data_IF_255605918781
#
_entry.id   IF_255605918781
#
_cell.length_a   1.000
_cell.length_b   1.000
_cell.length_c   1.000
_cell.angle_alpha   90.00
_cell.angle_beta   90.00
_cell.angle_gamma   90.00
#
_symmetry.space_group_name_H-M   'P 1'
#
loop_
_entity.id
_entity.type
_entity.pdbx_description
1 polymer ?
#
# COMPACT_ATOMS: atom_id res chain seq x y z
N UNK A 1 -2.14 12.53 2.90
CA UNK A 1 -1.85 12.39 4.57
C UNK A 1 -1.05 10.51 5.09
N UNK A 2 -0.13 10.64 5.68
CA UNK A 2 1.01 10.02 5.70
C UNK A 2 1.94 9.11 4.73
N UNK A 3 1.92 9.75 3.52
CA UNK A 3 2.57 9.82 1.89
C UNK A 3 3.13 10.93 1.40
N UNK A 4 4.09 10.91 1.21
CA UNK A 4 4.84 12.17 0.47
C UNK A 4 5.04 12.36 -0.82
N UNK A 5 4.55 13.36 -1.34
CA UNK A 5 4.54 13.77 -2.82
C UNK A 5 5.88 13.70 -3.43
N UNK A 6 7.26 13.84 -2.75
CA UNK A 6 8.39 13.75 -3.31
C UNK A 6 9.42 12.81 -3.01
N UNK A 7 9.47 12.08 -4.08
CA UNK A 7 10.37 11.00 -3.69
C UNK A 7 11.86 10.90 -3.01
N UNK A 8 12.39 11.58 -3.39
CA UNK A 8 13.77 12.21 -2.24
C UNK A 8 13.51 12.24 -1.00
N UNK A 9 11.93 12.93 -0.59
CA UNK A 9 12.09 12.82 1.02
C UNK A 9 12.07 12.01 1.66
N UNK A 10 11.61 10.36 1.47
CA UNK A 10 11.14 9.28 1.58
C UNK A 10 11.89 8.49 2.31
N UNK A 11 11.72 7.72 3.55
CA UNK A 11 12.77 7.44 4.11
C UNK A 11 12.76 5.79 3.59
N UNK A 12 11.30 5.41 3.50
CA UNK A 12 10.97 4.17 3.25
C UNK A 12 9.69 4.35 1.39
N UNK A 13 9.95 3.72 0.58
CA UNK A 13 9.41 3.80 -0.56
C UNK A 13 8.25 2.18 -0.64
N UNK A 14 7.51 2.54 -0.62
CA UNK A 14 6.29 1.72 -0.51
C UNK A 14 5.78 1.14 -2.17
N UNK A 15 5.86 0.31 -3.27
CA UNK A 15 5.44 -0.15 -4.86
C UNK A 15 4.59 -1.35 -4.80
N UNK A 16 4.17 -0.73 -5.53
CA UNK A 16 2.73 -1.82 -5.84
C UNK A 16 2.86 -2.19 -7.14
N UNK A 17 3.42 -3.76 -7.18
CA UNK A 17 3.35 -4.69 -8.54
C UNK A 17 2.14 -5.43 -8.38
N UNK A 18 1.33 -5.30 -9.71
CA UNK A 18 0.20 -5.72 -9.93
C UNK A 18 0.52 -7.05 -10.73
N UNK A 19 1.52 -8.15 -10.37
CA UNK A 19 1.44 -9.32 -11.00
C UNK A 19 0.35 -10.58 -10.60
N UNK A 20 0.06 -10.69 -11.78
CA UNK A 20 -1.05 -12.38 -11.60
C UNK A 20 -0.63 -13.17 -12.78
N UNK A 21 0.56 -13.86 -13.52
CA UNK A 21 1.10 -14.49 -14.34
C UNK A 21 0.91 -15.85 -14.44
N UNK A 22 0.73 -16.25 -12.97
CA UNK A 22 0.94 -17.67 -12.59
C UNK A 22 0.21 -18.14 -11.58
N UNK A 23 -0.61 -17.46 -11.83
CA UNK A 23 -1.92 -17.97 -10.81
C UNK A 23 -3.20 -18.85 -11.49
N UNK A 24 -3.33 -20.04 -10.98
CA UNK A 24 -4.45 -20.77 -11.69
C UNK A 24 -5.74 -20.84 -10.90
N UNK A 25 -5.83 -20.68 -9.48
CA UNK A 25 -7.01 -20.82 -8.97
C UNK A 25 -8.11 -19.99 -8.53
N UNK A 26 -7.60 -18.63 -7.66
CA UNK A 26 -8.03 -17.59 -7.93
C UNK A 26 -7.34 -16.31 -8.14
N UNK A 27 -8.20 -15.75 -9.52
CA UNK A 27 -8.12 -14.71 -9.99
C UNK A 27 -8.09 -12.99 -9.14
N UNK A 28 -7.66 -12.25 -9.31
CA UNK A 28 -7.76 -10.60 -8.49
C UNK A 28 -6.67 -10.34 -7.68
N UNK A 29 -5.34 -11.01 -7.61
CA UNK A 29 -4.38 -10.75 -6.83
C UNK A 29 -3.66 -8.97 -7.83
N UNK A 30 -3.66 -8.84 -9.05
CA UNK A 30 -3.25 -8.06 -9.64
C UNK A 30 -3.83 -6.11 -9.37
N UNK A 31 -4.78 -6.99 -8.62
CA UNK A 31 -5.68 -5.62 -8.19
C UNK A 31 -5.30 -5.14 -6.30
N UNK A 32 -4.60 -6.39 -5.84
CA UNK A 32 -4.52 -5.72 -4.41
C UNK A 32 -3.55 -4.58 -4.18
N UNK A 33 -3.09 -4.18 -4.84
CA UNK A 33 -2.10 -3.09 -4.69
C UNK A 33 -2.70 -1.82 -4.67
N UNK A 34 -3.75 -1.81 -5.45
CA UNK A 34 -4.60 -0.69 -5.79
C UNK A 34 -5.74 -0.38 -4.75
N UNK A 35 -6.03 -1.58 -4.38
CA UNK A 35 -7.01 -1.88 -2.76
C UNK A 35 -6.31 -1.87 -1.61
N UNK A 36 -5.64 -1.86 -1.38
CA UNK A 36 -4.60 -1.46 -0.21
C UNK A 36 -4.69 0.32 0.13
N UNK A 37 -4.41 0.62 -1.23
CA UNK A 37 -4.01 2.12 -1.08
C UNK A 37 -5.46 2.70 -0.93
N UNK A 38 -6.68 1.97 -1.25
CA UNK A 38 -8.14 2.60 -1.61
C UNK A 38 -8.78 2.44 0.04
N UNK A 39 -8.43 0.91 0.52
CA UNK A 39 -8.50 0.86 2.22
C UNK A 39 -7.46 1.98 3.01
N UNK A 40 -6.40 2.03 2.75
CA UNK A 40 -5.49 2.90 3.67
C UNK A 40 -5.53 3.65 4.28
N UNK A 41 -6.65 4.76 3.74
CA UNK A 41 -7.46 5.89 4.04
C UNK A 41 -8.13 5.69 5.94
N UNK A 42 -8.52 4.48 5.81
CA UNK A 42 -9.33 4.18 6.94
C UNK A 42 -8.10 3.92 8.32
N UNK A 43 -6.71 3.73 8.05
CA UNK A 43 -5.85 4.03 9.70
C UNK A 43 -5.46 5.13 9.77
N UNK A 44 -5.05 4.61 11.04
CA UNK A 44 -4.60 5.32 12.21
C UNK A 44 -3.18 6.07 11.96
N UNK A 45 -3.17 6.99 11.82
CA UNK A 45 -1.28 7.31 11.71
C UNK A 45 -0.89 7.70 12.47
N UNK A 46 -1.43 7.96 13.59
CA UNK A 46 -1.23 8.28 15.64
C UNK A 46 -1.11 7.23 16.22
N UNK A 47 -0.18 6.67 16.90
CA UNK A 47 -0.30 5.26 17.76
C UNK A 47 -0.26 5.93 19.86
N UNK A 48 -0.58 6.24 19.96
CA UNK A 48 -1.24 6.88 21.39
C UNK A 48 -0.19 6.21 22.31
N UNK A 49 0.35 4.63 22.41
CA UNK A 49 0.87 3.94 23.24
C UNK A 49 2.47 3.92 22.84
N UNK A 50 3.45 4.83 22.04
CA UNK A 50 4.20 4.41 21.21
C UNK A 50 4.81 5.96 21.12
N UNK A 51 4.45 7.00 22.14
CA UNK A 51 4.53 8.24 22.33
C UNK A 51 5.66 8.06 23.25
#
# INVERSE_FOLDING_TARGET
MGSLEHYQNADVIILGVPLEATLSFRPGTRFGPQQIRNVSVGLEEYRMYQD
#
